data_IF_891421902598
#
_entry.id   IF_891421902598
#
_cell.length_a   1.000
_cell.length_b   1.000
_cell.length_c   1.000
_cell.angle_alpha   90.00
_cell.angle_beta   90.00
_cell.angle_gamma   90.00
#
_symmetry.space_group_name_H-M   'P 1'
#
loop_
_entity.id
_entity.type
_entity.pdbx_description
1 polymer ?
#
# COMPACT_ATOMS: atom_id res chain seq x y z
N UNK A 1 1.40 -24.77 5.14
CA UNK A 1 1.78 -24.11 5.94
C UNK A 1 1.28 -24.44 7.61
N UNK A 2 -0.50 -24.44 7.50
CA UNK A 2 -0.91 -24.41 8.79
C UNK A 2 -1.00 -25.56 10.18
N UNK A 3 -0.19 -26.68 9.08
CA UNK A 3 -0.55 -28.12 9.57
C UNK A 3 1.24 -28.05 10.59
N UNK A 4 2.02 -27.28 10.40
CA UNK A 4 3.08 -27.10 11.26
C UNK A 4 3.32 -25.87 12.00
N UNK A 5 2.55 -24.93 12.66
CA UNK A 5 2.41 -23.99 12.90
C UNK A 5 1.80 -24.15 14.46
N UNK A 6 1.77 -22.69 15.46
CA UNK A 6 0.61 -22.67 16.37
C UNK A 6 -1.17 -22.12 16.11
N UNK A 7 -1.94 -22.70 16.56
CA UNK A 7 -3.28 -22.43 16.33
C UNK A 7 -3.46 -21.15 16.09
N UNK A 8 -2.66 -19.63 16.78
CA UNK A 8 -2.65 -18.37 16.89
C UNK A 8 -1.78 -18.07 16.11
N UNK A 9 -1.06 -19.01 15.37
CA UNK A 9 0.14 -17.89 14.41
C UNK A 9 -0.84 -17.44 13.23
N UNK A 10 -0.29 -16.07 13.19
CA UNK A 10 -0.96 -14.95 12.08
C UNK A 10 -0.05 -15.65 10.77
N UNK A 11 -0.84 -16.00 9.83
CA UNK A 11 -0.40 -15.88 8.58
C UNK A 11 -0.46 -14.59 6.92
N UNK A 12 0.78 -14.44 7.45
CA UNK A 12 0.83 -12.56 6.67
C UNK A 12 1.45 -13.39 5.20
N UNK A 13 0.68 -12.95 4.12
CA UNK A 13 1.62 -12.91 2.42
C UNK A 13 1.47 -11.86 2.26
N UNK A 14 3.30 -11.71 1.34
CA UNK A 14 3.75 -10.41 0.93
C UNK A 14 2.93 -10.54 -0.80
N UNK A 15 2.04 -10.76 -1.20
CA UNK A 15 1.82 -10.63 -2.30
C UNK A 15 1.29 -8.90 -2.71
N UNK A 16 1.79 -8.85 -3.71
CA UNK A 16 0.93 -7.45 -4.43
C UNK A 16 -0.29 -7.98 -5.12
N UNK A 17 -0.91 -8.85 -5.54
CA UNK A 17 -1.88 -8.89 -6.76
C UNK A 17 -3.10 -9.67 -6.11
N UNK A 18 -2.76 -10.96 -5.33
CA UNK A 18 -4.06 -12.16 -5.22
C UNK A 18 -4.41 -11.25 -4.19
N UNK A 19 -5.59 -11.70 -4.10
CA UNK A 19 -6.81 -11.34 -3.10
C UNK A 19 -6.72 -12.20 -1.85
N UNK A 20 -6.45 -11.88 -0.68
CA UNK A 20 -6.33 -12.62 0.70
C UNK A 20 -7.59 -13.65 0.69
N UNK A 21 -8.51 -12.91 0.38
CA UNK A 21 -10.02 -14.07 0.41
C UNK A 21 -9.61 -15.20 -0.36
N UNK A 22 -8.94 -14.81 -1.58
CA UNK A 22 -8.76 -16.36 -2.63
C UNK A 22 -7.55 -17.00 -1.50
N UNK A 23 -6.47 -16.91 -1.19
CA UNK A 23 -5.59 -17.45 -0.15
C UNK A 23 -6.10 -18.14 1.09
N UNK A 24 -7.73 -17.56 1.49
CA UNK A 24 -7.90 -18.01 2.50
C UNK A 24 -8.85 -19.23 2.38
N UNK A 25 -9.47 -19.23 0.89
CA UNK A 25 -10.36 -20.45 0.33
C UNK A 25 -9.87 -21.92 0.67
N UNK A 26 -8.24 -21.89 0.43
CA UNK A 26 -7.31 -23.16 1.01
C UNK A 26 -6.51 -23.54 1.93
N UNK A 27 -7.95 -22.53 3.28
CA UNK A 27 -6.84 -22.63 4.50
C UNK A 27 -8.26 -23.18 5.22
N UNK A 28 -7.95 -24.25 6.13
CA UNK A 28 -8.41 -24.78 7.83
C UNK A 28 -8.56 -23.50 8.28
N UNK A 29 -8.03 -22.82 9.09
CA UNK A 29 -8.06 -21.36 9.62
C UNK A 29 -8.09 -19.86 9.02
N UNK A 30 -9.45 -19.57 7.93
CA UNK A 30 -9.06 -18.57 6.90
C UNK A 30 -8.72 -17.04 8.45
N UNK A 31 -9.26 -17.14 9.51
CA UNK A 31 -9.26 -15.71 9.90
C UNK A 31 -8.15 -15.65 10.23
N UNK A 32 -6.93 -15.83 10.64
CA UNK A 32 -6.06 -15.58 10.73
C UNK A 32 -4.81 -15.32 9.51
N UNK A 33 -5.63 -15.12 8.23
CA UNK A 33 -4.55 -14.96 7.25
C UNK A 33 -5.20 -13.21 6.61
N UNK A 34 -4.00 -12.96 6.68
CA UNK A 34 -3.52 -11.21 6.22
C UNK A 34 -2.38 -11.22 5.51
N UNK A 35 -2.60 -10.35 4.50
CA UNK A 35 -1.82 -9.53 3.45
C UNK A 35 -0.84 -8.59 4.68
N UNK A 36 0.18 -8.44 4.35
CA UNK A 36 1.77 -7.56 4.79
C UNK A 36 2.33 -7.24 3.59
N UNK A 37 1.89 -6.07 2.81
CA UNK A 37 2.77 -5.90 1.33
C UNK A 37 3.83 -4.67 2.29
N UNK A 38 5.32 -4.79 1.84
CA UNK A 38 5.95 -3.88 1.96
C UNK A 38 6.05 -3.23 0.78
N UNK A 39 6.85 -2.28 0.58
CA UNK A 39 7.26 -1.72 -0.63
C UNK A 39 8.97 -1.82 -0.39
N UNK A 40 9.52 -1.72 -1.85
CA UNK A 40 10.71 -2.71 -2.11
C UNK A 40 11.76 -1.51 -1.85
N UNK A 41 13.16 -1.30 -1.79
CA UNK A 41 13.56 -2.49 -0.66
C UNK A 41 12.88 -2.09 0.68
N UNK A 42 12.30 -3.50 1.16
CA UNK A 42 11.80 -3.39 2.59
C UNK A 42 12.51 -2.88 3.82
N UNK A 43 13.76 -3.29 3.72
CA UNK A 43 15.13 -3.05 4.88
C UNK A 43 14.70 -1.10 4.57
N UNK A 44 14.51 -0.51 3.67
CA UNK A 44 14.67 0.87 3.81
C UNK A 44 13.12 1.44 3.90
N UNK A 45 12.44 0.58 2.88
CA UNK A 45 11.06 1.65 3.17
C UNK A 45 10.14 0.86 4.27
N UNK A 46 9.67 2.40 4.88
CA UNK A 46 8.74 1.90 5.76
C UNK A 46 7.15 1.56 5.89
N UNK A 47 6.63 1.64 4.80
CA UNK A 47 5.41 1.60 4.26
C UNK A 47 5.12 -0.13 4.68
N UNK A 48 3.88 -0.40 5.60
CA UNK A 48 3.74 -2.02 4.84
C UNK A 48 2.25 -1.63 5.08
N UNK A 49 1.42 -2.34 3.69
CA UNK A 49 -0.14 -2.45 3.69
C UNK A 49 -0.65 -3.77 4.07
N UNK A 50 -1.13 -3.84 5.12
CA UNK A 50 -2.15 -4.69 6.02
C UNK A 50 -3.38 -4.30 5.09
N UNK A 51 -4.05 -5.49 4.98
CA UNK A 51 -5.29 -6.28 4.38
C UNK A 51 -5.93 -7.39 4.88
N UNK A 52 -7.26 -7.41 4.94
CA UNK A 52 -7.64 -8.87 5.20
C UNK A 52 -8.42 -9.25 4.35
N UNK A 53 -8.65 -10.62 3.99
CA UNK A 53 -10.01 -11.19 2.65
C UNK A 53 -11.32 -11.29 4.07
N UNK A 54 -12.38 -11.36 3.34
CA UNK A 54 -13.38 -11.73 3.95
C UNK A 54 -13.87 -12.47 5.20
N UNK A 55 -12.79 -13.08 5.41
CA UNK A 55 -13.13 -14.23 6.35
C UNK A 55 -12.24 -13.64 7.77
N UNK A 56 -10.90 -12.75 7.37
CA UNK A 56 -10.10 -12.04 8.64
C UNK A 56 -11.15 -11.72 9.52
N UNK A 57 -10.45 -12.06 11.22
CA UNK A 57 -10.80 -11.34 12.19
C UNK A 57 -10.06 -9.92 12.48
N UNK A 58 -11.08 -8.68 12.38
CA UNK A 58 -10.32 -7.49 13.11
C UNK A 58 -9.37 -7.76 13.81
N UNK A 59 -9.20 -8.31 15.14
CA UNK A 59 -8.03 -8.59 16.28
C UNK A 59 -7.07 -9.27 15.46
N UNK A 60 -6.96 -9.69 14.34
CA UNK A 60 -5.79 -10.22 14.09
C UNK A 60 -5.17 -9.35 13.13
N UNK A 61 -5.83 -8.80 11.99
CA UNK A 61 -5.61 -6.91 11.72
C UNK A 61 -4.93 -6.22 12.59
N UNK A 62 -5.31 -6.06 13.74
CA UNK A 62 -4.92 -5.06 14.92
C UNK A 62 -3.66 -5.44 15.68
N UNK A 63 -3.80 -7.06 15.57
CA UNK A 63 -2.61 -7.41 15.99
C UNK A 63 -1.31 -7.32 14.94
N UNK A 64 -1.29 -7.72 13.84
CA UNK A 64 -0.36 -6.77 12.56
C UNK A 64 0.42 -5.95 12.52
N UNK A 65 -0.83 -4.69 13.11
CA UNK A 65 -0.70 -3.21 12.75
C UNK A 65 0.52 -2.96 14.01
N UNK A 66 0.34 -3.78 15.57
CA UNK A 66 1.22 -3.37 16.30
C UNK A 66 2.11 -4.31 16.57
N UNK A 67 2.28 -5.31 15.76
CA UNK A 67 3.43 -5.79 15.40
C UNK A 67 4.65 -5.38 14.06
N UNK A 68 3.75 -4.79 13.44
CA UNK A 68 4.79 -3.78 12.05
C UNK A 68 5.35 -2.14 12.93
N UNK A 69 4.22 -2.03 13.42
CA UNK A 69 4.32 -0.68 14.47
C UNK A 69 5.75 -0.84 15.52
N UNK A 70 5.40 -1.85 16.25
CA UNK A 70 6.66 -2.23 17.03
C UNK A 70 8.15 -2.41 16.49
N UNK A 71 8.58 -2.86 15.12
CA UNK A 71 9.39 -3.12 14.40
C UNK A 71 10.03 -2.40 13.95
N UNK A 72 9.00 -0.63 13.90
CA UNK A 72 9.41 0.53 13.18
C UNK A 72 8.93 0.96 11.72
N UNK A 73 8.00 -0.22 11.20
CA UNK A 73 7.74 0.20 10.08
C UNK A 73 5.80 1.30 10.37
N UNK A 74 5.45 1.43 9.47
CA UNK A 74 4.57 2.48 9.25
C UNK A 74 3.53 1.54 8.41
N UNK A 75 2.90 0.94 9.28
CA UNK A 75 1.94 -0.23 8.82
C UNK A 75 0.81 1.06 8.38
N UNK A 76 -0.27 0.70 7.24
CA UNK A 76 -1.50 1.23 7.35
C UNK A 76 -2.19 -0.35 6.77
N UNK A 77 -3.20 0.75 6.88
CA UNK A 77 -4.97 -0.85 7.23
C UNK A 77 -5.67 -0.40 5.86
N UNK A 78 -6.30 -1.36 5.36
CA UNK A 78 -6.94 -1.36 3.83
C UNK A 78 -8.14 -1.65 4.79
N UNK A 79 -8.88 -0.91 4.46
CA UNK A 79 -10.92 -1.43 5.16
C UNK A 79 -11.44 -2.70 4.22
N UNK A 80 -10.56 -2.99 2.99
CA UNK A 80 -11.04 -4.33 2.08
C UNK A 80 -10.02 -4.45 1.39
N UNK A 81 -9.09 -5.71 0.72
CA UNK A 81 -8.77 -5.76 0.27
C UNK A 81 -8.87 -5.23 -1.48
N UNK A 82 -7.65 -5.31 -1.79
CA UNK A 82 -8.20 -4.79 -3.53
C UNK A 82 -6.39 -4.83 -4.25
N UNK A 83 -6.44 -5.38 -5.28
CA UNK A 83 -5.92 -5.63 -6.17
C UNK A 83 -4.71 -4.60 -6.34
N UNK A 84 -3.63 -4.28 -6.47
CA UNK A 84 -2.14 -3.40 -6.56
C UNK A 84 -2.41 -2.57 -5.07
N UNK A 85 -2.98 -2.38 -3.97
CA UNK A 85 -2.92 -2.01 -3.26
C UNK A 85 -3.48 -0.42 -3.10
N UNK A 86 -2.93 0.24 -2.60
CA UNK A 86 -2.72 1.81 -2.15
C UNK A 86 -1.58 2.53 -2.86
N UNK A 87 -0.67 1.97 -2.41
CA UNK A 87 0.16 2.62 -3.27
C UNK A 87 0.73 2.17 -4.76
N UNK A 88 0.61 1.01 -4.92
CA UNK A 88 0.59 0.21 -6.12
C UNK A 88 -0.66 1.10 -6.93
N UNK A 89 -1.50 1.21 -6.94
CA UNK A 89 -2.34 2.18 -7.31
C UNK A 89 -2.14 3.67 -7.47
N UNK A 90 -1.71 3.91 -6.78
CA UNK A 90 -1.62 5.47 -6.52
C UNK A 90 0.03 5.82 -7.86
N UNK A 91 0.73 5.05 -7.85
CA UNK A 91 1.89 4.87 -8.59
C UNK A 91 1.65 4.66 -10.28
N UNK A 92 0.67 3.66 -10.41
CA UNK A 92 0.17 3.25 -11.67
C UNK A 92 -0.83 4.47 -11.98
N UNK A 93 -1.38 5.33 -11.29
CA UNK A 93 -2.42 6.33 -11.67
C UNK A 93 -1.39 7.13 -12.28
N UNK A 94 -0.44 7.79 -11.91
CA UNK A 94 0.55 8.98 -11.99
C UNK A 94 1.31 8.46 -13.17
N UNK A 95 2.13 6.99 -13.43
CA UNK A 95 2.28 6.47 -14.64
C UNK A 95 1.32 6.31 -15.74
N UNK A 96 0.35 6.36 -15.77
CA UNK A 96 -0.84 6.34 -17.17
C UNK A 96 -1.01 7.68 -17.75
N UNK A 97 -0.78 8.74 -16.90
CA UNK A 97 -1.01 9.90 -17.21
C UNK A 97 0.54 10.63 -17.63
N UNK A 98 1.56 9.91 -16.74
CA UNK A 98 3.11 10.41 -17.86
C UNK A 98 2.86 9.34 -19.26
N UNK A 99 2.35 8.02 -19.12
CA UNK A 99 2.48 7.52 -20.58
C UNK A 99 1.93 8.25 -21.47
N UNK A 100 0.57 9.00 -21.26
CA UNK A 100 -0.22 9.89 -21.97
C UNK A 100 0.16 10.78 -22.82
N UNK A 101 0.88 11.53 -21.60
CA UNK A 101 1.45 13.31 -22.20
C UNK A 101 2.52 12.75 -22.86
N UNK A 102 3.58 11.41 -23.03
CA UNK A 102 4.38 11.35 -24.25
C UNK A 102 3.81 10.80 -25.28
N UNK A 103 2.67 10.04 -25.09
CA UNK A 103 1.74 9.50 -26.84
C UNK A 103 1.47 10.75 -27.51
N UNK A 104 0.90 11.69 -26.37
CA UNK A 104 0.05 13.16 -26.93
C UNK A 104 1.34 14.07 -27.55
N UNK A 105 2.91 13.58 -27.58
CA UNK A 105 4.22 14.67 -27.70
C UNK A 105 4.25 16.12 -26.69
N UNK A 106 3.54 15.35 -25.81
CA UNK A 106 3.55 16.87 -24.38
C UNK A 106 4.57 17.02 -23.83
N UNK A 107 5.29 16.43 -23.73
CA UNK A 107 6.80 16.30 -23.22
C UNK A 107 7.71 14.71 -23.51
N UNK A 108 8.48 14.71 -23.12
CA UNK A 108 9.41 13.45 -23.55
C UNK A 108 9.43 12.67 -21.91
N UNK A 109 9.96 11.46 -21.94
CA UNK A 109 10.09 11.08 -20.91
C UNK A 109 10.71 11.84 -19.87
N UNK A 110 11.85 12.26 -20.24
CA UNK A 110 12.94 12.75 -19.66
C UNK A 110 12.25 13.99 -18.71
N UNK A 111 12.04 14.81 -19.39
CA UNK A 111 11.06 16.49 -18.64
C UNK A 111 10.08 15.83 -17.78
N UNK A 112 9.34 14.65 -18.13
CA UNK A 112 7.95 14.45 -17.19
C UNK A 112 8.71 13.74 -16.34
N UNK A 113 9.91 13.03 -15.72
CA UNK A 113 10.51 12.98 -15.10
C UNK A 113 11.16 13.98 -13.93
N UNK A 114 12.02 14.85 -15.19
CA UNK A 114 12.04 16.05 -14.39
C UNK A 114 11.12 16.78 -13.08
N UNK A 115 10.39 17.11 -14.31
CA UNK A 115 8.80 17.54 -13.37
C UNK A 115 8.54 17.01 -12.15
N UNK A 116 8.17 15.70 -12.44
CA UNK A 116 7.70 14.75 -11.32
C UNK A 116 9.27 15.06 -10.16
N UNK A 117 10.52 14.74 -10.00
CA UNK A 117 11.35 14.51 -9.57
C UNK A 117 11.27 16.46 -8.34
N UNK A 118 11.68 17.05 -9.24
CA UNK A 118 11.89 18.65 -8.92
C UNK A 118 10.54 19.48 -8.59
N UNK A 119 9.35 18.88 -8.53
CA UNK A 119 8.27 19.49 -8.75
C UNK A 119 6.92 18.71 -7.40
N UNK A 120 6.20 18.15 -7.40
CA UNK A 120 5.24 17.41 -6.55
C UNK A 120 5.81 16.20 -5.73
N UNK A 121 7.03 15.62 -6.54
CA UNK A 121 7.76 14.20 -5.51
C UNK A 121 8.22 14.96 -4.17
N UNK A 122 9.15 16.28 -4.55
CA UNK A 122 9.76 16.69 -3.25
C UNK A 122 8.38 16.87 -2.33
N UNK A 123 7.41 17.19 -2.43
CA UNK A 123 6.41 17.40 -1.48
C UNK A 123 6.04 15.83 -0.97
N UNK A 124 5.51 15.19 -1.86
CA UNK A 124 5.18 14.01 -1.68
C UNK A 124 5.90 13.20 -0.95
N UNK A 125 7.40 13.12 -0.55
CA UNK A 125 7.88 12.91 0.26
C UNK A 125 7.74 12.98 1.42
N UNK A 126 7.52 14.15 1.83
CA UNK A 126 6.83 14.73 3.07
C UNK A 126 5.70 14.45 3.73
N UNK A 127 4.46 14.73 2.79
CA UNK A 127 3.16 15.27 2.56
C UNK A 127 2.31 14.35 1.93
N UNK A 128 1.22 13.55 2.24
CA UNK A 128 0.04 13.10 1.12
C UNK A 128 -0.33 13.40 0.49
N UNK A 129 -1.36 13.56 -0.83
CA UNK A 129 -1.57 14.40 -1.67
C UNK A 129 -2.72 15.49 -0.99
N UNK A 130 -3.29 14.75 -0.37
CA UNK A 130 -4.63 15.34 0.79
C UNK A 130 -4.32 16.64 1.58
N UNK A 131 -2.99 16.12 2.34
CA UNK A 131 -2.45 17.31 3.33
C UNK A 131 -1.68 18.46 2.29
N UNK A 132 -1.37 17.95 1.02
CA UNK A 132 -0.35 18.95 0.24
C UNK A 132 -1.37 19.61 -0.21
N UNK A 133 -3.13 19.58 -0.50
CA UNK A 133 -3.65 20.16 -1.17
C UNK A 133 -4.09 21.16 -0.11
N UNK A 134 -4.82 20.62 1.42
CA UNK A 134 -5.12 21.56 2.52
C UNK A 134 -4.14 22.60 2.50
N UNK A 135 -3.11 22.56 2.56
CA UNK A 135 -2.36 23.54 3.06
C UNK A 135 -1.99 24.63 1.77
N UNK A 136 -1.89 23.96 0.89
CA UNK A 136 -1.96 24.69 -0.65
C UNK A 136 -3.25 25.27 -1.09
N UNK A 137 -4.64 25.14 -0.53
CA UNK A 137 -5.73 26.06 -0.34
C UNK A 137 -6.08 27.11 0.09
N UNK A 138 -5.19 27.76 1.01
CA UNK A 138 -5.19 29.38 1.66
C UNK A 138 -6.88 28.87 2.82
N UNK A 139 -7.14 29.46 3.57
CA UNK A 139 -8.17 29.41 4.97
C UNK A 139 -9.35 28.69 4.26
N UNK A 140 -9.59 28.30 3.18
CA UNK A 140 -10.48 27.27 3.15
C UNK A 140 -10.10 26.04 3.39
N UNK A 141 -9.02 25.54 2.94
CA UNK A 141 -8.53 23.64 2.73
C UNK A 141 -9.36 23.51 2.24
N UNK A 142 -9.08 23.17 0.74
CA UNK A 142 -9.71 22.79 -0.13
C UNK A 142 -10.78 23.60 -0.84
#
# INVERSE_FOLDING_TARGET
IEAFVGPDTILASSTTALKVSDIQSACRKPGRVIAAHPINPPHLMPLVEISGGDLTESAILDRAMEFYTFIGKKPVRLAREIEGHIAGRLSAALWREAVYLVEQGIATVADIDAAVVNGPGLRWATMGPHMTYHVGGGAGGI
#
